data_IF_112948316662
#
_entry.id   IF_112948316662
#
_cell.length_a   1.000
_cell.length_b   1.000
_cell.length_c   1.000
_cell.angle_alpha   90.00
_cell.angle_beta   90.00
_cell.angle_gamma   90.00
#
_symmetry.space_group_name_H-M   'P 1'
#
loop_
_entity.id
_entity.type
_entity.pdbx_description
1 polymer ?
#
# COMPACT_ATOMS: atom_id res chain seq x y z
N UNK A 1 28.17 17.04 -40.31
CA UNK A 1 27.92 16.56 -39.03
C UNK A 1 26.44 17.55 -38.45
N UNK A 2 26.24 18.86 -39.51
CA UNK A 2 24.98 19.29 -39.13
C UNK A 2 23.30 19.10 -39.10
N UNK A 3 23.29 18.03 -40.21
CA UNK A 3 22.07 17.59 -40.22
C UNK A 3 22.09 16.50 -39.25
N UNK A 4 22.77 15.66 -38.56
CA UNK A 4 22.35 14.01 -37.59
C UNK A 4 22.05 15.15 -36.75
N UNK A 5 22.73 16.44 -36.31
CA UNK A 5 22.41 17.70 -34.75
C UNK A 5 21.08 18.27 -34.77
N UNK A 6 20.47 18.55 -35.96
CA UNK A 6 18.96 18.51 -36.23
C UNK A 6 17.99 17.72 -36.39
N UNK A 7 18.34 16.61 -37.07
CA UNK A 7 17.58 15.39 -36.94
C UNK A 7 17.36 15.18 -35.21
N UNK A 8 18.54 14.85 -34.34
CA UNK A 8 17.97 14.43 -33.16
C UNK A 8 17.49 15.95 -32.61
N UNK A 9 17.83 17.06 -32.78
CA UNK A 9 17.22 18.10 -31.96
C UNK A 9 15.35 17.79 -32.70
N UNK A 10 14.94 17.80 -33.47
CA UNK A 10 13.55 17.66 -34.35
C UNK A 10 13.25 16.34 -33.72
N UNK A 11 13.69 15.14 -33.27
CA UNK A 11 13.47 13.94 -32.43
C UNK A 11 13.30 14.17 -30.83
N UNK A 12 14.12 15.46 -30.48
CA UNK A 12 13.62 15.41 -28.99
C UNK A 12 13.05 16.32 -29.19
N UNK A 13 12.25 17.47 -29.96
CA UNK A 13 11.31 18.38 -29.79
C UNK A 13 9.94 17.65 -29.99
N UNK A 14 9.72 16.53 -30.64
CA UNK A 14 9.27 15.56 -30.66
C UNK A 14 8.37 15.03 -29.83
N UNK A 15 9.39 14.20 -28.90
CA UNK A 15 9.41 13.55 -27.60
C UNK A 15 8.98 14.61 -26.76
N UNK A 16 9.37 15.99 -26.71
CA UNK A 16 8.84 17.29 -25.97
C UNK A 16 7.59 17.89 -25.90
N UNK A 17 6.97 17.49 -27.26
CA UNK A 17 5.91 18.00 -27.65
C UNK A 17 4.59 17.66 -26.80
N UNK A 18 4.43 16.22 -26.48
CA UNK A 18 3.64 15.81 -25.25
C UNK A 18 4.15 15.91 -24.07
N UNK A 19 3.17 16.87 -23.45
CA UNK A 19 3.35 16.66 -21.97
C UNK A 19 3.07 15.45 -21.61
N UNK A 20 2.72 14.79 -21.37
CA UNK A 20 2.41 13.50 -21.25
C UNK A 20 3.30 12.19 -21.22
N UNK A 21 4.31 12.72 -22.46
CA UNK A 21 5.91 11.18 -22.66
C UNK A 21 6.74 11.68 -21.85
N UNK A 22 7.07 13.45 -21.71
CA UNK A 22 7.72 13.70 -20.52
C UNK A 22 7.74 13.47 -18.88
N UNK A 23 6.33 13.83 -19.03
CA UNK A 23 5.87 13.47 -17.09
C UNK A 23 6.19 11.69 -17.17
N UNK A 24 5.74 11.02 -18.02
CA UNK A 24 5.61 9.62 -17.96
C UNK A 24 6.74 8.96 -17.88
N UNK A 25 8.17 9.60 -18.46
CA UNK A 25 9.60 9.46 -18.84
C UNK A 25 10.17 9.77 -17.43
N UNK A 26 10.00 10.69 -16.99
CA UNK A 26 10.70 11.72 -15.84
C UNK A 26 9.67 11.39 -14.65
N UNK A 27 8.85 10.30 -14.52
CA UNK A 27 8.19 9.50 -13.71
C UNK A 27 9.00 8.46 -13.89
N UNK A 28 9.25 7.77 -14.49
CA UNK A 28 9.80 6.19 -14.86
C UNK A 28 11.59 6.86 -14.34
N UNK A 29 12.13 7.79 -14.89
CA UNK A 29 13.21 8.03 -14.06
C UNK A 29 13.27 8.21 -12.84
N UNK A 30 12.55 9.35 -12.47
CA UNK A 30 12.60 9.42 -10.70
C UNK A 30 12.01 8.44 -9.67
N UNK A 31 10.98 7.71 -10.67
CA UNK A 31 10.75 6.19 -9.82
C UNK A 31 11.85 5.09 -10.09
N UNK A 32 12.67 5.26 -10.91
CA UNK A 32 14.16 4.11 -10.87
C UNK A 32 15.63 4.63 -9.95
N UNK A 33 15.59 6.36 -10.10
CA UNK A 33 16.34 6.71 -8.85
C UNK A 33 15.48 6.50 -7.65
N UNK A 34 14.58 6.67 -7.47
CA UNK A 34 14.12 6.75 -5.80
C UNK A 34 13.72 5.29 -5.86
N UNK A 35 13.26 4.56 -6.62
CA UNK A 35 13.57 2.89 -6.27
C UNK A 35 14.76 2.28 -5.73
N UNK A 36 15.76 2.44 -6.82
CA UNK A 36 17.49 2.60 -6.20
C UNK A 36 17.32 2.99 -4.69
N UNK A 37 17.69 4.10 -4.87
CA UNK A 37 17.73 4.76 -2.76
C UNK A 37 16.59 3.94 -1.55
N UNK A 38 15.50 3.98 -2.42
CA UNK A 38 14.50 2.79 -1.47
C UNK A 38 15.08 1.47 -0.99
N UNK A 39 15.32 1.14 -2.30
CA UNK A 39 15.76 -0.08 -1.63
C UNK A 39 17.24 -0.27 -1.14
N UNK A 40 18.34 0.48 -1.46
CA UNK A 40 19.36 0.49 -0.13
C UNK A 40 18.66 0.70 1.12
N UNK A 41 18.33 1.66 0.90
CA UNK A 41 17.47 1.99 2.49
C UNK A 41 16.82 0.88 3.51
N UNK A 42 15.65 0.10 2.15
CA UNK A 42 15.15 -1.22 2.82
C UNK A 42 15.60 -2.08 2.56
N UNK A 43 17.34 -2.24 2.56
CA UNK A 43 18.16 -3.03 2.44
C UNK A 43 17.86 -4.13 3.37
N UNK A 44 16.90 -5.09 3.56
CA UNK A 44 17.22 -6.11 4.47
C UNK A 44 18.18 -6.65 5.14
N UNK A 45 18.62 -6.57 6.40
CA UNK A 45 20.10 -6.84 6.68
C UNK A 45 19.89 -7.84 8.23
N UNK A 46 19.88 -8.93 7.77
CA UNK A 46 19.77 -10.20 9.22
C UNK A 46 21.04 -9.94 9.69
N UNK A 47 20.63 -9.45 11.63
CA UNK A 47 20.78 -9.53 12.42
C UNK A 47 21.52 -10.59 13.44
N UNK A 48 21.53 -12.31 12.42
CA UNK A 48 22.30 -13.10 12.56
C UNK A 48 22.60 -13.17 14.47
N UNK A 49 21.80 -13.02 15.01
CA UNK A 49 21.82 -13.09 16.46
C UNK A 49 20.51 -14.52 16.76
N UNK A 50 20.76 -15.34 17.66
CA UNK A 50 19.21 -15.99 17.98
C UNK A 50 18.60 -15.14 18.61
N UNK A 51 17.15 -15.42 18.48
CA UNK A 51 16.03 -14.48 19.11
C UNK A 51 15.67 -13.59 18.66
N UNK A 52 16.72 -12.90 18.35
CA UNK A 52 16.51 -11.61 17.33
C UNK A 52 16.16 -11.72 15.75
N UNK A 53 16.70 -12.84 15.21
CA UNK A 53 16.46 -13.20 13.54
C UNK A 53 14.53 -13.07 13.70
N UNK A 54 14.20 -14.14 14.45
CA UNK A 54 12.79 -13.93 14.45
C UNK A 54 11.86 -12.55 14.33
N UNK A 55 11.95 -11.64 15.50
CA UNK A 55 11.79 -10.40 15.79
C UNK A 55 11.59 -9.47 14.65
N UNK A 56 13.22 -9.52 14.05
CA UNK A 56 13.25 -8.50 13.25
C UNK A 56 12.87 -9.27 11.76
N UNK A 57 12.67 -10.37 11.08
CA UNK A 57 12.24 -10.84 9.99
C UNK A 57 10.61 -10.76 10.03
N UNK A 58 10.37 -10.73 11.43
CA UNK A 58 8.67 -10.60 11.00
C UNK A 58 8.18 -9.56 11.13
N UNK A 59 9.12 -8.34 12.07
CA UNK A 59 8.94 -7.02 11.74
C UNK A 59 9.40 -6.44 10.65
N UNK A 60 10.08 -6.86 9.68
CA UNK A 60 10.46 -6.06 7.86
C UNK A 60 9.36 -6.95 7.19
N UNK A 61 8.54 -8.01 7.77
CA UNK A 61 7.10 -8.40 6.84
C UNK A 61 5.77 -7.73 7.38
N UNK A 62 5.70 -7.38 8.68
CA UNK A 62 4.74 -6.95 9.42
C UNK A 62 4.31 -5.27 9.58
N UNK A 63 5.40 -4.87 9.33
CA UNK A 63 5.45 -3.70 10.01
C UNK A 63 5.33 -2.98 8.65
N UNK A 64 5.44 -2.50 7.54
CA UNK A 64 5.62 -1.86 6.43
C UNK A 64 3.85 -2.61 5.92
N UNK A 65 3.61 -3.42 6.23
CA UNK A 65 2.37 -4.19 6.03
C UNK A 65 1.29 -3.13 6.61
N UNK A 66 1.48 -3.11 8.09
CA UNK A 66 0.60 -2.42 9.11
C UNK A 66 0.65 -0.99 8.50
N UNK A 67 1.32 -0.47 8.15
CA UNK A 67 1.97 0.62 7.88
C UNK A 67 1.25 1.43 6.75
N UNK A 68 1.78 0.69 5.49
CA UNK A 68 0.44 0.06 4.35
C UNK A 68 -0.69 0.02 4.36
N UNK A 69 -1.41 -0.72 5.94
CA UNK A 69 -3.16 -0.99 5.79
C UNK A 69 -3.92 0.58 6.38
N UNK A 70 -2.87 0.87 7.41
CA UNK A 70 -3.52 2.16 8.41
C UNK A 70 -3.47 3.22 7.31
N UNK A 71 -2.53 3.31 6.12
CA UNK A 71 -2.69 4.68 5.28
C UNK A 71 -3.59 4.16 3.66
N UNK A 72 -4.05 3.11 4.18
CA UNK A 72 -4.94 2.80 3.18
C UNK A 72 -6.15 2.96 3.21
N UNK A 73 -6.39 2.58 4.92
CA UNK A 73 -7.89 3.12 5.52
C UNK A 73 -7.66 4.84 6.04
N UNK A 74 -6.91 5.77 6.17
CA UNK A 74 -6.94 6.95 6.09
C UNK A 74 -7.48 7.55 4.99
N UNK A 75 -6.39 7.36 3.90
CA UNK A 75 -7.21 7.48 2.41
C UNK A 75 -8.40 7.37 2.09
N UNK A 76 -9.13 6.38 2.58
CA UNK A 76 -10.36 5.91 2.35
C UNK A 76 -11.60 6.87 2.93
N UNK A 77 -11.62 7.64 1.82
CA UNK A 77 -13.19 8.51 1.61
C UNK A 77 -14.02 8.21 2.50
N UNK A 78 -14.55 6.58 2.38
CA UNK A 78 -15.66 5.86 2.72
C UNK A 78 -15.50 5.25 4.23
N UNK A 79 -14.43 5.45 4.20
CA UNK A 79 -14.02 5.32 6.55
C UNK A 79 -14.52 6.67 7.16
N UNK A 80 -13.66 7.43 6.68
CA UNK A 80 -14.43 8.85 7.34
C UNK A 80 -16.11 9.61 7.19
N UNK A 81 -16.94 8.73 6.05
CA UNK A 81 -17.82 9.07 6.32
C UNK A 81 -18.79 7.93 6.71
N UNK A 82 -18.84 6.61 7.23
CA UNK A 82 -19.05 6.06 8.21
C UNK A 82 -18.91 6.49 9.76
N UNK A 83 -17.45 6.81 10.06
CA UNK A 83 -17.46 7.34 11.27
C UNK A 83 -18.20 8.79 11.57
N UNK A 84 -18.52 9.53 10.13
CA UNK A 84 -19.13 10.89 10.71
C UNK A 84 -20.83 10.25 11.10
N UNK A 85 -21.17 9.13 10.02
CA UNK A 85 -22.64 8.89 10.30
C UNK A 85 -22.41 8.21 11.85
N UNK A 86 -22.06 7.49 12.06
CA UNK A 86 -21.89 6.82 13.65
C UNK A 86 -21.93 7.77 14.63
N UNK A 87 -21.28 8.70 14.68
CA UNK A 87 -20.81 9.85 15.80
C UNK A 87 -22.42 10.89 15.20
N UNK A 88 -22.97 11.23 14.15
CA UNK A 88 -24.09 11.63 14.26
C UNK A 88 -25.15 11.16 14.24
N UNK A 89 -25.73 9.80 13.98
CA UNK A 89 -26.98 8.67 14.25
C UNK A 89 -26.64 8.86 15.73
N UNK A 90 -25.70 8.65 16.51
CA UNK A 90 -25.30 7.61 17.80
C UNK A 90 -26.05 6.46 17.35
N UNK A 91 -25.08 5.43 18.33
CA UNK A 91 -25.11 3.90 18.01
C UNK A 91 -26.68 2.72 17.67
N UNK A 92 -27.75 3.83 18.25
CA UNK A 92 -29.02 3.31 18.20
C UNK A 92 -29.73 2.73 16.84
N UNK A 93 -29.08 3.19 15.43
CA UNK A 93 -29.76 3.25 14.19
C UNK A 93 -28.85 2.42 12.99
N UNK A 94 -28.13 1.58 13.87
CA UNK A 94 -27.16 0.77 12.45
C UNK A 94 -27.28 -0.53 12.60
N UNK A 95 -27.75 -1.13 11.67
CA UNK A 95 -28.08 -2.26 11.28
C UNK A 95 -26.53 -3.08 10.97
N UNK A 96 -26.43 -4.19 11.95
CA UNK A 96 -24.78 -4.80 12.10
C UNK A 96 -24.64 -5.30 10.76
N UNK A 97 -25.47 -5.75 9.67
CA UNK A 97 -25.56 -6.18 8.54
C UNK A 97 -24.94 -5.57 7.14
N UNK A 98 -25.46 -4.36 7.42
CA UNK A 98 -24.86 -3.30 6.81
C UNK A 98 -23.67 -2.84 6.51
N UNK A 99 -23.91 -2.23 8.35
CA UNK A 99 -22.27 -2.45 8.88
C UNK A 99 -20.86 -3.21 8.66
N UNK A 100 -21.14 -4.45 8.40
CA UNK A 100 -20.21 -5.33 8.42
C UNK A 100 -19.94 -5.53 6.62
N UNK A 101 -21.27 -5.38 5.78
CA UNK A 101 -20.90 -5.17 4.61
C UNK A 101 -20.28 -4.17 4.18
N UNK A 102 -20.16 -2.63 4.63
CA UNK A 102 -19.49 -1.34 4.19
C UNK A 102 -18.14 -1.21 4.90
N UNK A 103 -18.09 -1.85 6.36
CA UNK A 103 -16.48 -2.25 6.79
C UNK A 103 -15.91 -3.44 6.18
N UNK A 104 -16.16 -4.22 5.28
CA UNK A 104 -15.61 -5.29 4.89
C UNK A 104 -15.44 -4.57 3.18
N UNK A 105 -16.24 -4.04 2.73
CA UNK A 105 -15.88 -2.97 1.41
C UNK A 105 -14.38 -1.95 1.41
N UNK A 106 -14.56 -1.42 2.61
CA UNK A 106 -13.32 -0.20 3.19
C UNK A 106 -12.40 -1.23 3.53
N UNK A 107 -12.34 -2.20 4.30
CA UNK A 107 -11.16 -3.17 4.77
C UNK A 107 -10.41 -3.85 3.52
N UNK A 108 -11.53 -4.29 2.64
CA UNK A 108 -11.01 -4.99 1.62
C UNK A 108 -9.71 -3.63 0.11
N UNK A 109 -10.11 -2.53 0.31
CA UNK A 109 -9.47 -1.61 -0.55
C UNK A 109 -8.19 -1.60 0.08
N UNK A 110 -8.48 -1.86 1.88
CA UNK A 110 -7.05 -1.14 2.71
C UNK A 110 -6.12 -2.14 2.05
N UNK A 111 -6.78 -3.29 2.23
CA UNK A 111 -6.03 -4.25 2.55
C UNK A 111 -5.00 -5.04 1.20
N UNK A 112 -5.54 -4.22 -0.17
CA UNK A 112 -4.45 -4.47 -1.32
C UNK A 112 -3.35 -4.54 -1.14
N UNK A 113 -2.27 -3.20 -0.86
CA UNK A 113 -1.38 -2.80 -0.73
C UNK A 113 -0.53 -3.75 0.78
N UNK A 114 -1.32 -4.36 1.98
CA UNK A 114 -0.37 -4.46 2.50
C UNK A 114 -0.14 -6.49 2.27
N UNK A 115 -1.60 -6.81 1.36
CA UNK A 115 -1.11 -8.16 1.09
C UNK A 115 -0.24 -7.96 0.29
N UNK A 116 -0.36 -6.98 -0.87
CA UNK A 116 1.02 -7.09 -2.29
C UNK A 116 2.22 -7.01 -1.62
N UNK A 117 2.43 -6.26 -0.24
CA UNK A 117 4.00 -6.27 0.22
C UNK A 117 3.97 -7.45 0.76
N UNK A 118 3.29 -8.16 1.50
CA UNK A 118 3.64 -9.72 1.92
C UNK A 118 4.01 -10.56 1.58
N UNK A 119 3.00 -10.94 0.05
CA UNK A 119 3.24 -11.30 -1.22
C UNK A 119 4.59 -11.40 -1.87
N UNK A 120 4.78 -10.54 -2.17
CA UNK A 120 6.37 -9.92 -2.59
C UNK A 120 7.58 -10.24 -1.49
N UNK A 121 7.39 -10.02 -0.47
CA UNK A 121 8.32 -10.24 0.69
C UNK A 121 8.33 -11.49 0.63
N UNK A 122 7.42 -12.45 0.63
CA UNK A 122 7.52 -14.05 0.98
C UNK A 122 7.82 -14.70 -0.36
N UNK A 123 7.68 -14.00 -1.48
CA UNK A 123 8.31 -14.61 -2.86
C UNK A 123 9.61 -14.59 -2.78
N UNK A 124 10.12 -13.26 -2.05
CA UNK A 124 11.74 -13.14 -2.28
C UNK A 124 12.26 -13.69 -1.16
N UNK A 125 11.70 -14.26 -0.40
CA UNK A 125 12.22 -15.10 1.07
C UNK A 125 12.88 -15.19 2.14
N UNK A 126 13.81 -13.79 1.49
CA UNK A 126 15.19 -13.45 2.61
C UNK A 126 14.68 -12.96 3.96
N UNK A 127 13.45 -12.09 4.22
CA UNK A 127 12.74 -12.50 5.77
C UNK A 127 12.36 -13.58 6.50
N UNK A 128 11.89 -14.26 6.00
CA UNK A 128 11.30 -15.89 6.31
C UNK A 128 13.00 -16.44 6.63
N UNK A 129 13.32 -16.42 5.52
CA UNK A 129 14.53 -17.15 5.75
C UNK A 129 15.79 -16.58 7.15
N UNK A 130 15.83 -15.65 7.37
CA UNK A 130 15.92 -14.68 8.60
C UNK A 130 15.03 -15.41 9.80
N UNK A 131 14.24 -14.91 9.69
CA UNK A 131 13.36 -15.17 10.97
C UNK A 131 12.97 -16.59 11.08
N UNK A 132 13.17 -17.72 10.62
CA UNK A 132 13.13 -19.30 10.73
C UNK A 132 13.97 -20.03 10.60
N UNK A 133 15.49 -19.34 10.12
CA UNK A 133 16.72 -20.03 10.58
C UNK A 133 17.23 -20.82 11.53
N UNK A 134 16.83 -20.30 12.82
CA UNK A 134 17.48 -20.39 13.81
C UNK A 134 16.24 -21.80 14.37
N UNK A 135 15.19 -21.87 14.00
CA UNK A 135 13.93 -23.14 14.75
C UNK A 135 14.32 -24.44 13.48
N UNK A 136 15.31 -24.14 12.81
CA UNK A 136 15.23 -25.74 12.00
C UNK A 136 15.87 -26.74 12.63
N UNK A 137 15.46 -27.92 12.68
CA UNK A 137 16.07 -29.07 13.34
C UNK A 137 17.21 -29.73 12.87
N UNK A 138 18.17 -29.51 13.30
CA UNK A 138 19.67 -30.01 12.87
C UNK A 138 19.59 -31.74 12.66
N UNK A 139 18.38 -32.53 13.10
CA UNK A 139 18.62 -33.85 12.91
C UNK A 139 18.10 -34.12 11.67
N UNK A 140 17.19 -32.90 11.10
CA UNK A 140 16.83 -32.78 9.49
C UNK A 140 17.96 -33.26 8.50
N UNK A 141 18.88 -32.73 9.24
CA UNK A 141 20.29 -32.49 7.67
C UNK A 141 21.20 -33.65 8.13
N UNK A 142 20.80 -34.80 7.14
CA UNK A 142 22.29 -35.67 6.85
C UNK A 142 23.63 -35.43 7.09
N UNK A 143 23.85 -35.84 8.37
CA UNK A 143 25.75 -35.81 9.14
C UNK A 143 25.89 -34.47 9.62
N UNK A 144 24.69 -33.35 9.86
CA UNK A 144 24.98 -32.49 10.86
C UNK A 144 25.84 -32.45 12.39
N UNK A 145 27.05 -31.96 12.16
CA UNK A 145 28.22 -32.02 12.99
C UNK A 145 27.43 -31.91 14.49
N UNK A 146 27.80 -32.83 15.36
CA UNK A 146 26.76 -32.62 17.28
C UNK A 146 27.54 -31.58 18.26
N UNK A 147 27.21 -30.97 18.65
CA UNK A 147 27.53 -29.98 19.25
C UNK A 147 26.97 -28.55 18.64
N UNK A 148 26.43 -28.41 17.35
CA UNK A 148 25.93 -27.17 16.59
C UNK A 148 25.25 -27.14 16.87
N UNK A 149 24.48 -26.29 17.27
CA UNK A 149 23.12 -25.53 18.13
C UNK A 149 21.94 -24.35 17.27
N UNK A 150 21.36 -24.07 17.88
CA UNK A 150 20.58 -23.20 17.21
C UNK A 150 20.90 -21.43 17.04
N UNK A 151 21.89 -21.33 17.50
CA UNK A 151 23.32 -20.50 17.45
C UNK A 151 23.60 -20.05 15.91
N UNK A 152 24.28 -21.16 15.74
CA UNK A 152 24.78 -21.56 14.33
C UNK A 152 23.81 -21.32 13.32
N UNK A 153 22.61 -22.23 13.37
CA UNK A 153 21.74 -21.73 12.66
C UNK A 153 21.27 -20.48 12.16
N UNK A 154 20.98 -20.10 13.33
CA UNK A 154 20.89 -18.18 13.47
C UNK A 154 21.76 -17.48 12.57
N UNK A 155 22.73 -17.88 11.98
CA UNK A 155 23.85 -17.31 11.29
C UNK A 155 24.07 -17.78 10.06
N UNK A 156 23.16 -18.68 8.95
CA UNK A 156 23.24 -19.28 8.03
C UNK A 156 22.93 -18.08 7.03
N UNK A 157 22.12 -17.40 7.48
CA UNK A 157 21.62 -16.18 6.48
C UNK A 157 22.75 -14.92 6.66
N UNK A 158 23.80 -14.78 7.36
CA UNK A 158 25.27 -14.30 6.77
C UNK A 158 26.41 -14.73 5.75
N UNK A 159 27.01 -14.02 5.48
CA UNK A 159 28.53 -14.41 4.39
C UNK A 159 29.10 -15.15 5.55
N UNK A 160 29.49 -14.94 6.72
CA UNK A 160 30.35 -14.77 7.35
C UNK A 160 30.68 -16.17 8.17
N UNK A 161 30.31 -17.44 7.14
CA UNK A 161 30.29 -18.50 7.93
C UNK A 161 31.50 -19.03 7.46
N UNK A 162 32.34 -20.61 8.12
CA UNK A 162 33.48 -21.60 7.36
C UNK A 162 33.14 -22.18 6.40
N UNK A 163 33.63 -22.24 6.11
CA UNK A 163 33.83 -23.21 4.35
C UNK A 163 32.66 -24.34 4.75
N UNK A 164 33.28 -25.19 6.14
CA UNK A 164 33.14 -26.59 5.96
C UNK A 164 31.75 -26.88 6.43
N UNK A 165 30.53 -25.57 6.17
CA UNK A 165 29.33 -25.46 6.63
C UNK A 165 28.34 -24.26 5.43
N UNK A 166 29.15 -24.41 4.34
CA UNK A 166 28.39 -23.98 3.14
C UNK A 166 27.45 -24.90 2.70
N UNK A 167 27.78 -25.81 2.23
CA UNK A 167 26.71 -27.09 2.20
C UNK A 167 25.24 -27.17 2.69
N UNK A 168 25.26 -27.02 4.12
CA UNK A 168 24.62 -27.24 5.12
C UNK A 168 23.50 -25.70 4.51
N UNK A 169 24.25 -24.76 5.12
CA UNK A 169 23.74 -23.37 4.91
C UNK A 169 23.12 -23.02 3.44
N UNK A 170 23.50 -23.69 2.32
CA UNK A 170 22.84 -23.67 0.95
C UNK A 170 21.33 -24.24 0.99
N UNK A 171 21.40 -26.00 1.56
CA UNK A 171 20.59 -26.33 1.93
C UNK A 171 19.09 -26.48 2.90
N UNK A 172 19.77 -25.56 3.13
CA UNK A 172 18.58 -25.03 5.06
C UNK A 172 18.25 -23.20 4.14
N UNK A 173 18.69 -22.82 3.48
CA UNK A 173 18.41 -21.60 2.73
C UNK A 173 17.51 -22.11 1.46
N UNK A 174 17.89 -22.89 1.19
CA UNK A 174 16.73 -23.44 -0.27
C UNK A 174 15.81 -24.16 0.18
N UNK A 175 15.61 -24.60 1.25
CA UNK A 175 14.21 -25.21 2.13
C UNK A 175 13.31 -24.14 2.72
N UNK A 176 14.14 -23.65 3.54
CA UNK A 176 13.27 -22.10 4.04
C UNK A 176 12.61 -21.51 2.53
N UNK A 177 13.37 -20.71 1.65
CA UNK A 177 12.80 -19.88 0.55
C UNK A 177 12.30 -20.77 -0.14
N UNK A 178 11.94 -22.22 -0.33
CA UNK A 178 11.01 -23.09 -0.63
C UNK A 178 9.34 -22.85 -0.16
N UNK A 179 9.76 -23.03 1.28
CA UNK A 179 8.44 -22.76 1.92
C UNK A 179 8.01 -21.59 1.78
N UNK A 180 8.74 -20.47 1.98
CA UNK A 180 8.19 -18.94 1.60
C UNK A 180 7.36 -18.97 0.61
N UNK A 181 7.95 -19.11 -0.21
CA UNK A 181 7.52 -19.32 -1.66
C UNK A 181 6.28 -20.46 -1.71
N UNK A 182 6.28 -21.17 -1.33
CA UNK A 182 4.93 -21.47 -1.57
C UNK A 182 3.95 -21.12 -0.64
N UNK A 183 4.29 -20.66 0.84
CA UNK A 183 3.10 -19.97 1.34
C UNK A 183 2.93 -18.43 0.59
N UNK A 184 3.83 -17.80 -0.18
CA UNK A 184 3.55 -16.52 -0.99
C UNK A 184 2.64 -16.70 -2.13
N UNK A 185 3.16 -18.20 -2.82
CA UNK A 185 1.99 -18.49 -3.82
C UNK A 185 0.75 -19.01 -2.91
N UNK A 186 -0.03 -19.94 -2.09
CA UNK A 186 -0.97 -20.01 -1.30
C UNK A 186 -2.02 -18.27 -0.80
N UNK A 187 -0.94 -17.95 -0.62
CA UNK A 187 -1.20 -16.64 0.23
C UNK A 187 -2.03 -15.90 -0.93
N UNK A 188 -1.57 -15.95 -2.72
CA UNK A 188 -2.10 -15.28 -3.89
C UNK A 188 -3.56 -16.22 -4.13
N UNK A 189 -3.48 -17.32 -4.28
CA UNK A 189 -4.60 -18.36 -4.39
C UNK A 189 -5.49 -17.96 -3.80
N UNK A 190 -5.35 -18.14 -2.31
CA UNK A 190 -6.65 -17.46 -0.99
C UNK A 190 -7.09 -15.98 -1.16
N UNK A 191 -6.62 -15.70 -1.82
CA UNK A 191 -6.57 -13.66 -1.99
C UNK A 191 -7.25 -14.05 -3.39
N UNK A 192 -6.92 -14.63 -4.41
CA UNK A 192 -7.97 -15.10 -5.72
C UNK A 192 -9.15 -15.28 -5.89
N UNK A 193 -9.65 -16.26 -4.66
CA UNK A 193 -10.49 -17.35 -4.52
C UNK A 193 -11.64 -15.79 -3.33
N UNK A 194 -10.89 -15.61 -2.46
CA UNK A 194 -11.59 -14.99 -1.57
C UNK A 194 -12.41 -13.97 -2.57
N UNK A 195 -11.34 -12.54 -3.21
CA UNK A 195 -11.83 -11.94 -4.39
C UNK A 195 -13.14 -12.51 -5.25
N UNK A 196 -12.94 -13.97 -5.47
CA UNK A 196 -13.96 -14.60 -6.64
C UNK A 196 -15.15 -14.51 -6.14
N UNK A 197 -15.30 -15.38 -4.58
CA UNK A 197 -16.47 -15.79 -3.89
C UNK A 197 -17.02 -14.08 -3.20
N UNK A 198 -16.16 -13.37 -2.72
CA UNK A 198 -17.14 -12.19 -2.23
C UNK A 198 -17.79 -11.59 -3.82
N UNK A 199 -17.35 -11.45 -4.99
CA UNK A 199 -18.32 -11.08 -6.01
C UNK A 199 -19.03 -11.62 -6.53
N UNK A 200 -18.76 -13.07 -6.66
CA UNK A 200 -19.77 -14.14 -6.68
C UNK A 200 -21.34 -13.65 -5.43
N UNK A 201 -20.87 -13.40 -4.54
CA UNK A 201 -21.57 -13.24 -3.29
C UNK A 201 -22.61 -11.74 -3.26
N UNK A 202 -21.63 -10.46 -3.73
CA UNK A 202 -22.60 -9.38 -4.35
C UNK A 202 -23.35 -9.78 -5.15
N UNK A 203 -22.80 -9.85 -6.65
CA UNK A 203 -23.69 -10.50 -7.64
C UNK A 203 -24.88 -11.13 -6.82
N UNK A 204 -25.34 -12.23 -6.45
CA UNK A 204 -25.85 -12.99 -6.01
C UNK A 204 -26.81 -12.43 -4.71
N UNK A 205 -26.46 -11.69 -3.77
CA UNK A 205 -27.14 -11.54 -2.52
C UNK A 205 -27.48 -9.73 -3.21
N UNK A 206 -27.13 -9.15 -4.35
CA UNK A 206 -27.85 -7.69 -5.01
C UNK A 206 -28.77 -7.79 -4.83
N UNK A 207 -29.75 -6.88 -4.49
CA UNK A 207 -31.33 -7.01 -4.52
C UNK A 207 -31.58 -6.08 -5.95
N UNK A 208 -30.19 -5.73 -6.67
CA UNK A 208 -30.69 -4.54 -7.88
C UNK A 208 -29.92 -5.67 -8.64
N UNK A 209 -31.00 -5.17 -9.76
CA UNK A 209 -30.36 -5.60 -11.31
C UNK A 209 -29.01 -5.16 -11.71
N UNK A 210 -28.30 -6.02 -12.70
CA UNK A 210 -26.73 -5.29 -13.09
C UNK A 210 -27.37 -4.19 -13.92
N UNK A 211 -28.29 -3.74 -15.08
CA UNK A 211 -28.32 -2.41 -15.32
C UNK A 211 -28.67 -1.37 -14.35
N UNK A 212 -28.95 -1.74 -13.29
CA UNK A 212 -29.92 -0.83 -12.25
C UNK A 212 -28.21 -0.79 -11.32
N UNK A 213 -27.54 -1.69 -10.86
CA UNK A 213 -26.43 -1.11 -10.69
C UNK A 213 -25.24 0.09 -11.43
N UNK A 214 -24.85 -0.99 -12.53
CA UNK A 214 -24.50 0.02 -13.62
C UNK A 214 -24.92 1.59 -13.60
N UNK A 215 -26.73 1.81 -13.39
CA UNK A 215 -26.95 3.05 -13.35
C UNK A 215 -26.60 4.15 -12.13
N UNK A 216 -26.56 2.99 -11.25
CA UNK A 216 -26.45 3.35 -9.90
C UNK A 216 -25.29 3.97 -9.46
N UNK A 217 -24.34 3.52 -10.00
CA UNK A 217 -22.51 3.73 -9.82
C UNK A 217 -22.77 5.01 -11.25
N UNK A 218 -23.08 5.03 -12.33
CA UNK A 218 -22.60 6.39 -13.26
C UNK A 218 -23.63 8.24 -12.27
N UNK A 219 -24.61 7.47 -11.83
CA UNK A 219 -25.46 8.65 -11.20
C UNK A 219 -24.70 8.93 -9.71
N UNK A 220 -23.94 8.15 -9.41
CA UNK A 220 -23.21 8.82 -7.67
C UNK A 220 -21.70 9.59 -8.71
N UNK A 221 -21.72 9.11 -9.29
CA UNK A 221 -19.94 9.73 -10.16
C UNK A 221 -21.04 11.45 -10.70
N UNK A 222 -21.30 11.01 -11.21
CA UNK A 222 -22.62 12.45 -11.70
C UNK A 222 -22.72 13.30 -10.44
N UNK A 223 -23.63 13.39 -9.66
CA UNK A 223 -23.67 13.72 -8.60
C UNK A 223 -22.54 14.85 -8.17
N UNK A 224 -21.45 13.43 -7.82
CA UNK A 224 -20.11 13.81 -7.10
C UNK A 224 -19.34 14.70 -7.93
N UNK A 225 -19.49 15.07 -9.06
CA UNK A 225 -19.03 15.76 -9.69
C UNK A 225 -19.90 17.28 -10.08
N UNK A 226 -21.09 17.55 -10.22
CA UNK A 226 -21.81 18.06 -10.24
C UNK A 226 -21.79 18.76 -8.66
N UNK A 227 -21.79 18.13 -7.29
CA UNK A 227 -21.78 18.89 -5.70
C UNK A 227 -19.95 19.29 -6.07
N UNK A 228 -19.12 19.33 -6.38
CA UNK A 228 -17.88 19.60 -6.50
C UNK A 228 -18.09 20.90 -7.29
N UNK A 229 -18.33 21.13 -8.53
CA UNK A 229 -18.58 22.06 -9.56
C UNK A 229 -19.51 23.22 -8.55
N UNK A 230 -20.82 22.95 -8.25
CA UNK A 230 -21.27 23.79 -7.53
C UNK A 230 -20.83 24.48 -6.36
N UNK A 231 -20.05 23.73 -5.26
CA UNK A 231 -19.54 23.97 -4.39
C UNK A 231 -18.69 24.95 -4.70
N UNK A 232 -17.19 24.80 -5.40
CA UNK A 232 -16.50 25.44 -5.96
C UNK A 232 -17.25 27.04 -6.36
N UNK A 233 -18.38 27.08 -7.34
CA UNK A 233 -18.82 27.86 -7.76
C UNK A 233 -19.19 29.08 -6.78
N UNK A 234 -20.59 28.39 -5.53
CA UNK A 234 -21.14 28.66 -4.45
C UNK A 234 -19.71 29.30 -3.70
N UNK A 235 -19.18 28.78 -3.21
CA UNK A 235 -17.82 29.42 -2.24
C UNK A 235 -17.27 30.63 -2.92
N UNK A 236 -16.89 30.47 -4.20
CA UNK A 236 -16.29 31.83 -4.87
C UNK A 236 -17.16 32.92 -4.71
N UNK A 237 -18.36 32.86 -4.94
CA UNK A 237 -19.34 33.83 -4.90
C UNK A 237 -19.70 34.26 -3.69
N UNK A 238 -19.54 33.77 -3.09
CA UNK A 238 -19.92 33.84 -1.23
C UNK A 238 -18.75 34.98 -0.76
N UNK A 239 -17.38 34.52 -1.43
CA UNK A 239 -16.67 35.10 -0.99
C UNK A 239 -16.51 36.50 -1.92
N UNK A 240 -16.75 36.65 -2.94
CA UNK A 240 -16.95 37.94 -3.93
C UNK A 240 -17.74 38.38 -3.02
N UNK A 241 -18.74 37.97 -2.76
CA UNK A 241 -20.50 38.71 -1.96
C UNK A 241 -19.30 39.61 -0.36
N UNK A 242 -18.85 38.65 -0.07
CA UNK A 242 -18.14 39.21 1.22
C UNK A 242 -17.32 40.38 0.86
N UNK A 243 -16.48 40.45 -0.28
CA UNK A 243 -15.26 41.07 -0.31
C UNK A 243 -16.07 42.29 -1.08
N UNK A 244 -16.87 42.50 -1.37
CA UNK A 244 -18.04 43.38 -2.53
C UNK A 244 -18.43 44.11 -1.37
N UNK A 245 -19.65 43.40 -0.12
CA UNK A 245 -19.93 44.01 0.71
C UNK A 245 -19.04 44.54 1.89
N UNK A 246 -17.64 44.42 2.03
CA UNK A 246 -16.63 44.88 2.79
C UNK A 246 -16.01 45.95 2.09
N UNK A 247 -15.62 46.31 0.93
CA UNK A 247 -15.25 46.91 -0.46
C UNK A 247 -16.13 48.01 -0.52
N UNK A 248 -17.89 47.78 -0.48
CA UNK A 248 -18.51 49.25 -0.19
C UNK A 248 -18.80 49.58 1.37
N UNK A 249 -17.89 49.26 2.66
CA UNK A 249 -18.14 49.75 3.35
C UNK A 249 -16.88 49.69 4.33
N UNK A 250 -15.89 50.53 3.68
CA UNK A 250 -14.05 50.54 4.89
C UNK A 250 -14.60 51.60 5.72
N UNK A 251 -15.67 52.67 5.67
CA UNK A 251 -15.53 53.68 6.92
C UNK A 251 -16.12 53.25 8.44
N UNK A 252 -17.04 52.06 8.16
CA UNK A 252 -17.68 52.05 9.21
C UNK A 252 -16.83 50.89 10.70
N UNK A 253 -15.37 49.81 10.38
CA UNK A 253 -14.72 49.26 11.18
C UNK A 253 -13.85 49.55 11.65
N UNK A 254 -13.23 51.06 11.46
CA UNK A 254 -12.23 51.78 12.38
C UNK A 254 -12.74 52.15 13.59
N UNK A 255 -13.56 52.18 14.21
CA UNK A 255 -14.46 52.83 15.12
C UNK A 255 -14.91 51.87 16.15
N UNK A 256 -15.44 50.29 15.33
CA UNK A 256 -15.59 49.19 16.62
C UNK A 256 -14.37 48.45 17.12
N UNK A 257 -13.40 48.38 16.70
CA UNK A 257 -11.69 47.75 16.88
C UNK A 257 -10.85 48.53 18.09
N UNK A 258 -11.35 49.53 18.35
CA UNK A 258 -10.90 50.94 19.84
C UNK A 258 -11.65 50.94 20.79
N UNK A 259 -12.75 49.62 20.69
CA UNK A 259 -13.38 49.46 22.13
C UNK A 259 -13.98 48.14 22.72
N UNK A 260 -13.09 47.26 22.81
CA UNK A 260 -13.45 45.86 22.96
C UNK A 260 -11.54 45.43 23.58
#
# INVERSE_FOLDING_TARGET
MAALITENFRFLSLFFKSKDVMIFNGLVALGTVGSQELFSVVAFHCPCSPTRNYIYGLAAIGVPALALFVIGVIWNNHTWNLVAECHKRGTKNFSAAANFLIFGSVMGRAAVAPVTWSVISLLRGEAYVCALSEFMDPTSLDHFPPGYGPDILARFPCEDQPANMTHFKDEVIRRLRYESQLFGWMLIGAVAVLVFITKCLKHCCSPLSYRQEAYWNQYRSSEARLFQQTAEVSHSFCHLRETVILGKHPTYLRTLAVRS
#
